data_IF_730127920534
#
_entry.id   IF_730127920534
#
_cell.length_a   1.000
_cell.length_b   1.000
_cell.length_c   1.000
_cell.angle_alpha   90.00
_cell.angle_beta   90.00
_cell.angle_gamma   90.00
#
_symmetry.space_group_name_H-M   'P 1'
#
loop_
_entity.id
_entity.type
_entity.pdbx_description
1 polymer ?
#
# COMPACT_ATOMS: atom_id res chain seq x y z
N UNK A 1 -12.25 4.05 31.95
CA UNK A 1 -11.87 3.49 31.00
C UNK A 1 -12.23 3.16 30.41
N UNK A 2 -11.51 3.14 30.39
CA UNK A 2 -11.15 2.93 30.31
C UNK A 2 -11.06 2.66 29.18
N UNK A 3 -11.31 2.71 30.11
CA UNK A 3 -11.88 2.32 28.92
C UNK A 3 -11.25 1.22 28.09
N UNK A 4 -12.05 1.33 27.67
CA UNK A 4 -11.58 0.81 27.04
C UNK A 4 -10.62 1.22 25.91
N UNK A 5 -9.54 1.76 26.43
CA UNK A 5 -9.26 2.73 25.37
C UNK A 5 -7.94 1.69 24.57
N UNK A 6 -7.98 1.80 23.38
CA UNK A 6 -6.84 1.02 22.91
C UNK A 6 -5.63 2.41 22.43
N UNK A 7 -4.27 2.30 22.94
CA UNK A 7 -3.60 2.39 22.30
C UNK A 7 -3.38 3.65 20.94
N UNK A 8 -3.22 4.44 21.22
CA UNK A 8 -3.38 5.17 20.03
C UNK A 8 -1.64 4.73 19.53
N UNK A 9 -0.66 4.47 19.85
CA UNK A 9 0.37 3.41 18.57
C UNK A 9 -0.27 2.21 18.41
N UNK A 10 -0.86 1.31 19.22
CA UNK A 10 -1.52 0.45 18.86
C UNK A 10 -2.38 0.55 17.47
N UNK A 11 -3.29 1.43 17.54
CA UNK A 11 -4.55 1.31 16.60
C UNK A 11 -3.54 2.05 15.50
N UNK A 12 -2.37 3.26 15.40
CA UNK A 12 -1.50 3.65 14.55
C UNK A 12 -1.16 2.54 13.64
N UNK A 13 -0.14 1.23 14.30
CA UNK A 13 0.06 0.30 13.90
C UNK A 13 -0.81 -0.48 12.80
N UNK A 14 -2.24 -0.86 13.86
CA UNK A 14 -2.63 -1.85 12.54
C UNK A 14 -3.50 -1.16 11.84
N UNK A 15 -3.70 0.11 12.18
CA UNK A 15 -4.26 1.06 10.92
C UNK A 15 -2.43 1.40 9.80
N UNK A 16 -1.53 1.27 10.06
CA UNK A 16 -0.19 1.39 9.44
C UNK A 16 -0.38 1.44 7.59
N UNK A 17 -0.99 0.31 7.20
CA UNK A 17 -1.37 -0.20 5.62
C UNK A 17 -2.97 -0.05 5.75
N UNK A 18 -3.48 0.85 4.72
CA UNK A 18 -4.76 0.77 4.68
C UNK A 18 -5.26 -0.53 3.51
N UNK A 19 -5.91 -1.14 4.35
CA UNK A 19 -6.75 -2.09 3.00
C UNK A 19 -7.86 -1.80 2.45
N UNK A 20 -7.51 -1.68 0.42
CA UNK A 20 -8.30 -1.34 0.11
C UNK A 20 -9.30 -2.30 -0.96
N UNK A 21 -10.88 -1.68 -0.93
CA UNK A 21 -11.62 -2.64 -1.61
C UNK A 21 -12.22 -1.74 -2.92
N UNK A 22 -12.82 -2.34 -3.78
CA UNK A 22 -13.73 -1.01 -4.66
C UNK A 22 -14.60 0.01 -3.94
N UNK A 23 -14.99 -0.49 -3.20
CA UNK A 23 -15.48 0.86 -2.48
C UNK A 23 -15.42 1.92 -2.10
N UNK A 24 -13.50 1.64 -1.33
CA UNK A 24 -13.21 2.70 -0.91
C UNK A 24 -11.38 3.15 -1.97
N UNK A 25 -11.28 2.74 -2.87
CA UNK A 25 -10.25 2.89 -3.92
C UNK A 25 -10.06 4.18 -3.94
N UNK A 26 -11.52 5.12 -4.51
CA UNK A 26 -11.12 6.21 -4.38
C UNK A 26 -10.39 7.32 -3.42
N UNK A 27 -11.12 7.34 -2.74
CA UNK A 27 -11.43 8.02 -1.43
C UNK A 27 -10.32 7.62 -0.56
N UNK A 28 -9.61 6.07 -0.39
CA UNK A 28 -8.69 6.14 0.45
C UNK A 28 -7.00 6.23 -0.04
N UNK A 29 -7.26 5.55 -1.71
CA UNK A 29 -6.00 5.83 -2.32
C UNK A 29 -5.92 6.73 -3.50
N UNK A 30 -6.81 6.56 -4.42
CA UNK A 30 -6.52 7.11 -5.82
C UNK A 30 -6.70 8.97 -5.35
N UNK A 31 -7.64 9.48 -4.17
CA UNK A 31 -7.60 11.01 -4.49
C UNK A 31 -6.86 11.04 -2.35
N UNK A 32 -6.10 10.51 -2.45
CA UNK A 32 -5.11 10.39 -1.02
C UNK A 32 -4.47 12.20 -1.18
N UNK A 33 -4.55 12.76 -0.21
CA UNK A 33 -4.07 13.68 -0.19
C UNK A 33 -2.43 14.05 -0.02
N UNK A 34 -1.96 12.90 0.32
CA UNK A 34 -0.32 12.36 -0.26
C UNK A 34 0.08 11.42 -1.01
N UNK A 35 1.43 11.33 -1.27
CA UNK A 35 1.62 9.97 -2.17
C UNK A 35 1.18 8.76 -1.77
N UNK A 36 1.09 7.44 -2.50
CA UNK A 36 0.47 6.55 -1.49
C UNK A 36 0.87 5.21 -2.53
N UNK A 37 1.05 4.32 -1.88
CA UNK A 37 1.42 3.53 -2.49
C UNK A 37 0.30 2.42 -2.44
N UNK A 38 0.38 1.01 -3.23
CA UNK A 38 -1.24 0.04 -3.11
C UNK A 38 -0.15 -1.67 -3.48
N UNK A 39 -0.57 -2.37 -2.71
CA UNK A 39 0.52 -3.54 -3.05
C UNK A 39 -0.72 -4.57 -3.27
N UNK A 40 -0.30 -4.89 -4.64
CA UNK A 40 -1.67 -5.98 -5.14
C UNK A 40 -1.07 -7.22 -5.12
N UNK A 41 -1.37 -7.83 -3.35
CA UNK A 41 -0.96 -9.11 -3.07
C UNK A 41 -2.14 -10.44 -2.87
N UNK A 42 -1.48 -11.44 -3.37
CA UNK A 42 -2.65 -12.46 -3.09
C UNK A 42 -2.15 -13.84 -2.07
N UNK A 43 -2.85 -14.30 -0.96
CA UNK A 43 -2.43 -15.15 -0.24
C UNK A 43 -2.02 -16.79 -0.57
N UNK A 44 -1.76 -16.97 -1.73
CA UNK A 44 -0.79 -18.05 -2.72
C UNK A 44 -0.27 -17.61 -3.25
N UNK A 45 0.38 -16.20 -3.03
CA UNK A 45 2.05 -15.45 -3.47
C UNK A 45 2.75 -15.78 -3.10
N UNK A 46 3.60 -16.49 -2.89
CA UNK A 46 4.86 -16.89 -2.25
C UNK A 46 5.30 -15.44 -2.10
N UNK A 47 5.88 -15.10 -3.37
CA UNK A 47 6.76 -13.56 -3.26
C UNK A 47 5.95 -12.39 -2.42
N UNK A 48 4.97 -12.27 -2.73
CA UNK A 48 3.85 -11.38 -1.90
C UNK A 48 4.12 -11.44 -0.37
N UNK A 49 4.40 -12.85 0.00
CA UNK A 49 3.66 -13.13 1.18
C UNK A 49 5.26 -12.68 2.16
N UNK A 50 6.80 -13.12 1.22
CA UNK A 50 7.77 -13.66 1.54
C UNK A 50 8.15 -11.68 1.88
N UNK A 51 7.12 -10.67 0.96
CA UNK A 51 7.73 -9.33 0.81
C UNK A 51 6.67 -8.62 2.17
N UNK A 52 5.58 -9.09 2.51
CA UNK A 52 4.84 -8.79 3.54
C UNK A 52 5.29 -8.23 4.41
N UNK A 53 6.36 -8.75 5.55
CA UNK A 53 6.50 -8.52 6.74
C UNK A 53 7.28 -6.76 6.83
N UNK A 54 7.99 -6.78 5.36
CA UNK A 54 9.23 -6.15 5.32
C UNK A 54 8.40 -4.82 4.94
N UNK A 55 6.94 -4.95 3.77
CA UNK A 55 6.20 -3.50 3.74
C UNK A 55 5.61 -3.09 4.77
N UNK A 56 5.10 -3.72 5.95
CA UNK A 56 4.83 -3.61 7.38
C UNK A 56 5.64 -2.79 7.95
N UNK A 57 6.96 -3.29 8.13
CA UNK A 57 7.95 -2.98 8.86
C UNK A 57 8.18 -1.37 8.31
N UNK A 58 8.34 -1.68 6.94
CA UNK A 58 8.07 0.04 6.34
C UNK A 58 7.26 1.02 6.86
N UNK A 59 5.83 0.38 6.63
CA UNK A 59 4.77 1.34 7.06
C UNK A 59 4.59 1.82 8.47
N UNK A 60 5.20 0.65 8.83
CA UNK A 60 5.15 1.18 10.63
C UNK A 60 6.25 2.25 10.80
N UNK A 61 6.82 3.09 9.55
CA UNK A 61 8.28 3.74 10.16
C UNK A 61 7.46 4.98 10.37
N UNK A 62 7.56 5.91 11.08
CA UNK A 62 6.86 7.33 11.82
C UNK A 62 7.52 8.23 11.12
N UNK A 63 9.05 7.59 10.49
CA UNK A 63 9.09 9.00 9.57
C UNK A 63 8.49 9.41 8.24
N UNK A 64 7.49 8.27 8.18
CA UNK A 64 6.44 8.71 7.09
C UNK A 64 4.93 8.63 7.44
N UNK A 65 5.16 8.57 8.75
CA UNK A 65 3.62 9.42 9.33
C UNK A 65 2.68 10.83 8.72
N UNK A 66 1.64 11.27 7.85
CA UNK A 66 1.52 12.20 7.70
C UNK A 66 1.76 12.36 6.12
N UNK A 67 2.63 11.67 5.99
CA UNK A 67 3.81 12.17 4.42
C UNK A 67 3.28 11.35 3.44
N UNK A 68 3.21 10.04 3.76
CA UNK A 68 2.77 8.70 2.86
C UNK A 68 1.96 8.22 3.22
N UNK A 69 0.98 7.25 2.36
CA UNK A 69 -0.07 6.29 2.42
C UNK A 69 0.34 4.80 2.08
N UNK A 70 0.27 4.04 3.22
CA UNK A 70 0.34 2.92 2.58
C UNK A 70 -0.75 2.02 2.41
N UNK A 71 -1.04 1.31 1.62
CA UNK A 71 -2.12 0.62 0.65
C UNK A 71 -1.72 -0.63 0.66
N UNK A 72 -3.18 -1.64 0.83
CA UNK A 72 -2.48 -3.69 0.47
C UNK A 72 -3.87 -3.40 -0.06
N UNK A 73 -4.22 -4.32 -1.21
CA UNK A 73 -5.17 -4.99 -1.37
C UNK A 73 -5.12 -6.43 -1.99
N UNK A 74 -6.45 -7.61 -1.45
CA UNK A 74 -6.21 -8.65 -1.59
C UNK A 74 -7.37 -9.11 -3.02
N UNK A 75 -6.03 -9.62 -3.87
CA UNK A 75 -7.15 -9.57 -5.16
C UNK A 75 -7.43 -11.09 -5.28
N UNK A 76 -7.75 -11.53 -4.12
CA UNK A 76 -8.48 -12.65 -4.03
C UNK A 76 -9.78 -12.69 -3.85
N UNK A 77 -9.64 -11.61 -2.97
CA UNK A 77 -11.38 -10.98 -2.74
C UNK A 77 -11.61 -9.38 -3.30
N UNK A 78 -10.97 -9.35 -3.49
CA UNK A 78 -11.04 -8.06 -4.30
C UNK A 78 -10.78 -7.27 -5.69
N UNK A 79 -10.82 -8.48 -6.73
CA UNK A 79 -10.08 -8.43 -8.63
C UNK A 79 -10.63 -7.34 -8.81
N UNK A 80 -11.95 -6.39 -8.65
CA UNK A 80 -12.14 -5.06 -9.53
C UNK A 80 -10.96 -4.34 -9.21
N UNK A 81 -10.25 -3.88 -7.95
CA UNK A 81 -9.40 -3.21 -7.97
C UNK A 81 -8.02 -2.89 -8.92
N UNK A 82 -7.83 -4.36 -9.32
CA UNK A 82 -6.93 -4.49 -10.63
C UNK A 82 -7.33 -4.22 -12.25
N UNK A 83 -8.50 -3.70 -11.93
CA UNK A 83 -9.60 -3.49 -13.42
C UNK A 83 -9.25 -2.15 -13.14
N UNK A 84 -9.76 -1.32 -11.92
CA UNK A 84 -9.45 0.13 -11.95
C UNK A 84 -8.36 1.30 -12.33
N UNK A 85 -7.93 0.47 -12.40
CA UNK A 85 -6.63 1.30 -12.77
C UNK A 85 -5.86 1.30 -14.72
N UNK A 86 -5.59 1.70 -15.13
CA UNK A 86 -4.74 1.83 -16.74
C UNK A 86 -3.55 1.63 -16.72
N UNK A 87 -2.73 0.76 -17.35
CA UNK A 87 -3.60 -0.37 -17.71
C UNK A 87 -3.48 -1.30 -16.22
N UNK A 88 -4.67 -1.84 -16.57
CA UNK A 88 -4.69 -3.16 -15.31
C UNK A 88 -3.50 -3.86 -14.78
N UNK A 89 -3.77 -4.17 -13.44
CA UNK A 89 -3.07 -4.78 -13.11
C UNK A 89 -3.14 -6.37 -12.88
N UNK A 90 -2.05 -7.29 -13.84
CA UNK A 90 -2.07 -8.27 -14.39
C UNK A 90 -1.00 -9.19 -14.02
N UNK A 91 -0.27 -8.85 -12.58
CA UNK A 91 0.72 -9.88 -11.88
C UNK A 91 0.72 -9.48 -10.43
N UNK A 92 1.24 -10.62 -9.49
CA UNK A 92 1.23 -10.38 -8.22
C UNK A 92 3.12 -10.55 -8.21
N UNK A 93 3.54 -9.98 -7.17
CA UNK A 93 3.10 -8.51 -6.68
C UNK A 93 3.62 -7.32 -7.40
N UNK A 94 2.21 -6.24 -6.92
CA UNK A 94 2.82 -5.53 -7.80
C UNK A 94 2.72 -4.66 -7.34
N UNK A 95 3.46 -3.05 -6.95
CA UNK A 95 3.23 -1.99 -6.13
C UNK A 95 2.52 -0.67 -7.34
N UNK A 96 1.99 -0.01 -6.94
CA UNK A 96 1.30 1.07 -7.66
C UNK A 96 1.37 2.04 -7.16
N UNK A 97 2.30 3.25 -7.89
CA UNK A 97 2.17 4.63 -6.79
C UNK A 97 1.78 5.73 -7.55
N UNK A 98 0.93 6.16 -6.25
CA UNK A 98 -0.20 7.70 -6.79
C UNK A 98 0.21 8.37 -6.24
N UNK A 99 0.28 9.71 -7.00
CA UNK A 99 0.62 11.21 -6.25
C UNK A 99 -0.53 12.31 -7.24
N UNK A 100 -1.23 13.09 -6.64
CA UNK A 100 -2.07 13.99 -6.93
C UNK A 100 -3.25 13.14 -7.96
N UNK A 101 -3.78 11.90 -7.37
CA UNK A 101 -4.89 11.73 -8.05
C UNK A 101 -4.37 10.73 -9.61
N UNK A 102 -2.82 10.52 -9.64
CA UNK A 102 -1.96 9.94 -11.12
C UNK A 102 -1.20 9.22 -10.56
N UNK A 103 -1.36 7.59 -11.76
CA UNK A 103 -0.16 6.80 -11.30
C UNK A 103 1.12 7.60 -11.79
N UNK A 104 1.84 7.72 -11.05
CA UNK A 104 3.57 8.00 -10.73
C UNK A 104 4.63 6.88 -10.97
N UNK A 105 4.19 5.68 -10.87
CA UNK A 105 5.01 4.87 -10.84
C UNK A 105 4.89 3.62 -10.41
N UNK A 106 4.91 2.41 -11.13
CA UNK A 106 4.91 1.02 -11.04
C UNK A 106 5.84 -0.12 -10.88
N UNK A 107 5.88 -1.03 -10.01
CA UNK A 107 7.05 -2.32 -9.65
C UNK A 107 6.49 -3.16 -9.34
N UNK A 108 7.21 -4.50 -10.40
CA UNK A 108 6.81 -5.67 -10.22
C UNK A 108 7.84 -6.34 -10.84
N UNK A 109 7.84 -7.62 -10.36
CA UNK A 109 8.76 -8.76 -11.20
C UNK A 109 10.61 -8.50 -10.77
N UNK A 110 11.20 -8.68 -11.47
CA UNK A 110 12.41 -8.59 -10.63
C UNK A 110 13.02 -7.39 -10.06
N UNK A 111 12.09 -5.98 -10.51
CA UNK A 111 12.94 -4.79 -10.30
C UNK A 111 11.72 -4.48 -8.73
N UNK A 112 11.15 -5.34 -8.31
CA UNK A 112 10.62 -5.35 -6.84
C UNK A 112 11.37 -5.94 -5.83
N UNK A 113 11.50 -4.91 -4.91
CA UNK A 113 12.48 -5.20 -3.71
C UNK A 113 12.08 -4.21 -2.61
N UNK A 114 11.91 -4.56 -1.50
CA UNK A 114 12.02 -3.78 -0.43
C UNK A 114 12.88 -2.51 -0.64
N UNK A 115 14.12 -2.71 -1.35
CA UNK A 115 14.97 -1.26 -1.44
C UNK A 115 14.29 -0.78 -2.57
N UNK A 116 13.66 -1.18 -3.53
CA UNK A 116 13.17 -0.12 -4.73
C UNK A 116 12.07 0.75 -3.83
N UNK A 117 11.26 -0.72 -2.94
CA UNK A 117 10.05 0.54 -2.67
C UNK A 117 10.12 1.51 -2.17
N UNK A 118 11.16 0.96 -0.94
CA UNK A 118 11.41 2.39 -0.16
C UNK A 118 12.20 3.34 -0.86
N UNK A 119 13.00 3.34 -1.83
CA UNK A 119 13.45 4.27 -2.63
C UNK A 119 12.52 4.99 -3.14
N UNK A 120 11.70 4.73 -3.99
CA UNK A 120 10.74 5.62 -4.53
C UNK A 120 9.33 5.68 -3.86
N UNK A 121 9.37 5.68 -2.36
CA UNK A 121 8.14 6.37 -1.06
C UNK A 121 9.60 7.17 -0.80
N UNK A 122 10.41 7.31 -0.63
CA UNK A 122 11.33 8.41 -0.34
C UNK A 122 11.79 9.64 -1.28
N UNK A 123 11.52 9.02 -2.34
CA UNK A 123 11.43 10.27 -3.71
C UNK A 123 9.95 10.84 -3.80
N UNK A 124 9.06 10.16 -3.08
CA UNK A 124 7.93 10.77 -3.51
C UNK A 124 7.26 11.86 -2.30
N UNK A 125 8.14 11.63 -0.95
CA UNK A 125 8.14 12.16 0.26
C UNK A 125 8.91 13.32 -0.08
N UNK A 126 10.14 13.79 -1.19
CA UNK A 126 10.79 14.61 -0.97
C UNK A 126 10.59 15.93 -1.22
#
# INVERSE_FOLDING_TARGET
MENIHIPDSEVKTKMAITEITKENFEAEFKNSPVPAVLDFWGPKCGPCMALMPKYHELAENPKYEGKFKFCSVDTSKNRRVAMMVRPAVMAQPTFLFFKDGNEVARLGGNDLTIETITAKVDELCA
#
